data_IF_377253712163
#
_entry.id   IF_377253712163
#
_cell.length_a   1.000
_cell.length_b   1.000
_cell.length_c   1.000
_cell.angle_alpha   90.00
_cell.angle_beta   90.00
_cell.angle_gamma   90.00
#
_symmetry.space_group_name_H-M   'P 1'
#
loop_
_entity.id
_entity.type
_entity.pdbx_description
1 polymer ?
#
# COMPACT_ATOMS: atom_id res chain seq x y z
N UNK A 1 4.38 -2.73 12.00
CA UNK A 1 4.49 -2.60 10.56
C UNK A 1 2.72 -2.37 10.22
N UNK A 2 2.75 -1.60 9.26
CA UNK A 2 1.18 -0.97 8.54
C UNK A 2 1.54 -1.63 6.96
N UNK A 3 0.72 -2.08 6.44
CA UNK A 3 0.79 -2.43 5.29
C UNK A 3 0.37 -1.37 4.36
N UNK A 4 1.08 -1.41 3.54
CA UNK A 4 0.77 0.37 2.16
C UNK A 4 0.97 -0.06 1.34
N UNK A 5 0.42 0.71 0.41
CA UNK A 5 -0.35 0.76 -1.20
C UNK A 5 0.94 1.49 -1.48
N UNK A 6 0.96 1.92 -3.08
CA UNK A 6 0.99 2.85 -3.28
C UNK A 6 0.49 4.65 -3.43
N UNK A 7 -0.80 4.73 -3.69
CA UNK A 7 -1.16 5.81 -3.34
C UNK A 7 -1.16 6.57 -1.96
N UNK A 8 -0.93 6.39 -1.11
CA UNK A 8 -0.56 6.86 0.53
C UNK A 8 0.85 7.24 0.08
N UNK A 9 1.47 6.23 -0.49
CA UNK A 9 3.13 6.83 -0.79
C UNK A 9 3.34 8.03 -1.24
N UNK A 10 2.73 8.07 -2.23
CA UNK A 10 2.70 8.74 -3.51
C UNK A 10 2.06 10.23 -2.66
N UNK A 11 0.71 10.07 -2.31
CA UNK A 11 0.06 11.05 -1.45
C UNK A 11 0.70 11.97 0.07
N UNK A 12 1.33 11.38 0.69
CA UNK A 12 2.59 11.52 1.69
C UNK A 12 3.45 12.69 1.31
N UNK A 13 4.10 12.32 0.22
CA UNK A 13 5.50 12.97 -0.56
C UNK A 13 5.01 14.41 -1.38
N UNK A 14 4.08 14.02 -2.71
CA UNK A 14 3.49 15.19 -3.33
C UNK A 14 2.70 15.74 -2.45
N UNK A 15 3.26 17.18 -2.20
CA UNK A 15 2.15 18.52 -1.58
C UNK A 15 0.61 18.18 -2.68
N UNK A 16 0.81 18.15 -3.86
CA UNK A 16 -0.78 18.97 -4.55
C UNK A 16 -1.34 17.99 -5.15
N UNK A 17 -1.02 16.30 -4.05
CA UNK A 17 -1.78 15.53 -4.29
C UNK A 17 -3.47 15.49 -3.57
N UNK A 18 -4.61 15.71 -3.44
CA UNK A 18 -6.00 16.08 -3.17
C UNK A 18 -5.83 15.34 -1.63
N UNK A 19 -5.46 13.93 -1.66
CA UNK A 19 -5.39 12.91 -0.45
C UNK A 19 -4.06 13.13 0.42
N UNK A 20 -3.13 14.53 0.18
CA UNK A 20 -1.88 14.73 0.99
C UNK A 20 -2.06 14.93 2.71
N UNK A 21 -3.49 15.99 2.78
CA UNK A 21 -3.59 16.77 4.04
C UNK A 21 -4.21 15.11 4.89
N UNK A 22 -5.09 14.09 4.55
CA UNK A 22 -5.98 13.02 4.86
C UNK A 22 -4.30 12.40 5.33
N UNK A 23 -3.91 11.42 4.00
CA UNK A 23 -2.74 10.81 4.68
C UNK A 23 -1.61 11.48 5.40
N UNK A 24 -1.07 12.36 5.64
CA UNK A 24 -0.15 12.72 6.64
C UNK A 24 -1.22 12.97 7.97
N UNK A 25 -2.76 13.12 8.29
CA UNK A 25 -3.58 13.34 9.10
C UNK A 25 -3.24 11.53 10.05
N UNK A 26 -3.93 10.75 9.39
CA UNK A 26 -3.44 9.28 8.86
C UNK A 26 -2.20 8.81 9.75
N UNK A 27 -0.81 9.03 8.99
CA UNK A 27 0.29 8.55 9.32
C UNK A 27 0.38 9.00 10.97
N UNK A 28 -0.39 9.82 11.65
CA UNK A 28 0.04 10.13 13.17
C UNK A 28 -0.42 9.05 13.96
N UNK A 29 -1.29 8.26 13.40
CA UNK A 29 -2.69 7.55 13.92
C UNK A 29 -1.58 5.87 13.49
N UNK A 30 -0.53 5.75 12.81
CA UNK A 30 0.32 4.73 12.50
C UNK A 30 0.73 4.29 13.67
N UNK A 31 1.56 3.80 14.13
CA UNK A 31 2.65 3.04 15.19
C UNK A 31 3.29 1.78 14.39
N UNK A 32 4.70 2.63 14.34
CA UNK A 32 6.15 1.49 14.08
C UNK A 32 6.30 2.10 12.05
N UNK A 33 6.88 1.35 11.35
CA UNK A 33 7.48 1.46 9.83
C UNK A 33 5.99 0.81 8.87
N UNK A 34 6.26 1.97 8.27
CA UNK A 34 5.03 1.60 7.00
C UNK A 34 6.09 0.19 6.67
N UNK A 35 5.38 -0.69 5.68
CA UNK A 35 5.55 -2.08 4.95
C UNK A 35 4.86 -2.15 3.69
N UNK A 36 5.62 -2.15 2.44
CA UNK A 36 4.89 -2.15 1.36
C UNK A 36 5.29 -3.52 0.58
N UNK A 37 5.28 -3.63 -1.18
CA UNK A 37 5.81 -4.54 -1.61
C UNK A 37 6.54 -4.03 -2.69
N UNK A 38 7.74 -4.64 -3.54
CA UNK A 38 8.00 -4.41 -4.50
C UNK A 38 7.06 -3.45 -6.01
N UNK A 39 6.19 -4.32 -6.31
CA UNK A 39 5.08 -3.89 -6.76
C UNK A 39 4.53 -2.27 -7.04
N UNK A 40 3.93 -2.14 -5.19
CA UNK A 40 3.27 -1.25 -4.48
C UNK A 40 4.30 0.42 -4.83
N UNK A 41 5.81 -0.78 -4.17
CA UNK A 41 6.45 0.24 -4.54
C UNK A 41 6.80 0.76 -5.95
N UNK A 42 7.29 0.31 -6.81
CA UNK A 42 7.44 0.68 -8.38
C UNK A 42 6.29 1.39 -8.80
N UNK A 43 4.95 1.22 -8.24
CA UNK A 43 3.91 2.38 -8.74
C UNK A 43 4.44 3.41 -8.39
N UNK A 44 4.20 3.55 -6.96
CA UNK A 44 4.23 4.71 -6.24
C UNK A 44 5.82 5.35 -6.97
N UNK A 45 6.90 4.76 -7.44
CA UNK A 45 8.27 5.49 -7.82
C UNK A 45 7.29 5.91 -9.48
N UNK A 46 6.80 5.21 -10.12
CA UNK A 46 6.67 5.60 -11.24
C UNK A 46 5.41 6.83 -11.32
N UNK A 47 4.27 7.11 -10.20
CA UNK A 47 3.66 8.29 -10.37
C UNK A 47 4.37 9.47 -9.53
N UNK A 48 5.20 9.14 -9.04
CA UNK A 48 5.98 10.20 -8.43
C UNK A 48 7.06 11.07 -9.27
N UNK A 49 7.37 10.25 -10.43
CA UNK A 49 8.10 10.79 -11.48
C UNK A 49 7.41 11.06 -12.60
N UNK A 50 6.03 10.76 -12.86
CA UNK A 50 5.31 11.73 -13.64
C UNK A 50 5.12 12.97 -12.62
N UNK A 51 4.42 13.08 -11.51
CA UNK A 51 4.16 14.00 -11.05
C UNK A 51 5.44 15.22 -10.64
N UNK A 52 6.14 14.95 -10.06
CA UNK A 52 7.55 15.74 -10.06
C UNK A 52 9.13 15.24 -10.02
N UNK A 53 8.73 14.29 -11.36
CA UNK A 53 10.26 13.69 -11.37
C UNK A 53 11.24 13.32 -10.18
N UNK A 54 12.15 13.14 -10.24
CA UNK A 54 13.90 12.58 -9.51
C UNK A 54 13.29 13.25 -7.79
N UNK A 55 12.95 14.64 -7.89
CA UNK A 55 12.70 14.75 -6.39
C UNK A 55 11.77 13.84 -5.27
N UNK A 56 10.64 14.09 -6.00
CA UNK A 56 10.09 12.96 -5.64
C UNK A 56 10.05 11.65 -5.50
N UNK A 57 11.15 11.02 -5.91
CA UNK A 57 11.54 9.59 -6.80
C UNK A 57 12.49 9.22 -5.05
N UNK A 58 13.31 10.48 -4.93
CA UNK A 58 14.33 10.40 -4.13
C UNK A 58 13.77 10.86 -2.51
N UNK A 59 12.79 11.30 -2.32
CA UNK A 59 12.04 11.30 -1.41
C UNK A 59 11.27 10.12 -0.92
N UNK A 60 10.92 9.52 -1.62
CA UNK A 60 10.71 7.80 -1.48
C UNK A 60 11.43 6.95 -1.05
N UNK A 61 13.03 7.23 -1.81
CA UNK A 61 14.40 6.65 -1.30
C UNK A 61 14.82 6.88 -0.07
N UNK A 62 14.19 8.06 0.84
CA UNK A 62 14.92 8.66 1.89
C UNK A 62 14.29 7.66 2.99
N UNK A 63 12.58 7.59 2.59
CA UNK A 63 11.56 7.22 3.58
C UNK A 63 12.28 5.77 3.81
N UNK A 64 12.72 4.59 2.15
CA UNK A 64 13.51 3.51 3.03
C UNK A 64 14.45 3.37 3.39
N UNK A 65 15.38 4.52 3.43
CA UNK A 65 16.84 4.31 3.91
C UNK A 65 17.05 4.74 5.54
N UNK A 66 15.96 5.79 5.80
CA UNK A 66 15.59 5.67 7.47
C UNK A 66 14.95 4.65 8.06
N UNK A 67 14.67 3.79 7.21
CA UNK A 67 13.44 3.14 8.03
C UNK A 67 12.24 3.28 8.33
N UNK A 68 11.89 4.27 7.73
CA UNK A 68 10.13 4.63 8.07
C UNK A 68 9.44 3.92 7.17
N UNK A 69 10.28 3.17 5.78
CA UNK A 69 9.59 2.43 4.96
C UNK A 69 10.25 1.17 4.95
N UNK A 70 9.85 -0.23 4.91
CA UNK A 70 10.17 -1.40 4.84
C UNK A 70 9.52 -1.81 3.71
N UNK A 71 10.15 -2.58 2.42
CA UNK A 71 10.17 -3.40 1.69
C UNK A 71 10.45 -4.83 1.67
N UNK A 72 9.27 -5.28 1.37
CA UNK A 72 9.17 -7.10 1.96
C UNK A 72 8.29 -7.68 1.11
N UNK A 73 8.72 -9.23 0.55
CA UNK A 73 7.75 -10.22 -0.29
C UNK A 73 7.26 -11.08 0.34
N UNK A 74 6.02 -11.37 -0.14
CA UNK A 74 5.26 -12.11 -0.13
C UNK A 74 6.13 -13.71 -0.48
N UNK A 75 6.06 -14.94 0.51
CA UNK A 75 6.76 -15.89 0.77
C UNK A 75 6.82 -16.74 -0.49
N UNK A 76 5.19 -16.70 -0.94
CA UNK A 76 4.41 -17.39 -1.88
C UNK A 76 4.20 -17.03 -3.37
N UNK A 77 5.20 -17.10 -4.20
CA UNK A 77 4.58 -15.99 -5.51
C UNK A 77 2.99 -16.67 -6.25
N UNK A 78 3.04 -18.06 -6.28
CA UNK A 78 1.45 -18.81 -6.34
C UNK A 78 0.31 -18.66 -5.66
N UNK A 79 0.66 -17.79 -4.22
CA UNK A 79 -0.51 -16.83 -3.83
C UNK A 79 -1.19 -15.52 -4.24
N UNK A 80 0.41 -15.05 -4.80
CA UNK A 80 -0.17 -13.61 -5.73
C UNK A 80 -0.91 -13.97 -6.95
N UNK A 81 -0.36 -14.71 -7.45
CA UNK A 81 -1.21 -15.26 -9.10
C UNK A 81 -2.04 -15.81 -9.04
N UNK A 82 -2.71 -16.35 -7.49
CA UNK A 82 -3.78 -17.08 -7.52
C UNK A 82 -4.82 -16.23 -7.01
N UNK A 83 -4.35 -15.28 -6.08
CA UNK A 83 -4.86 -13.95 -5.39
C UNK A 83 -5.65 -13.38 -6.76
N UNK A 84 -4.88 -12.88 -7.98
CA UNK A 84 -5.55 -12.32 -8.88
C UNK A 84 -6.16 -13.57 -10.00
N UNK A 85 -6.37 -14.69 -10.25
CA UNK A 85 -7.01 -15.52 -10.26
C UNK A 85 -8.44 -15.68 -9.53
N UNK A 86 -8.53 -15.46 -8.24
CA UNK A 86 -9.62 -14.97 -7.43
C UNK A 86 -10.05 -13.77 -7.88
N UNK A 87 -9.36 -12.90 -7.91
CA UNK A 87 -10.44 -11.71 -8.48
C UNK A 87 -10.54 -11.26 -9.18
N UNK A 88 -10.50 -11.98 -10.50
CA UNK A 88 -10.32 -11.14 -12.15
C UNK A 88 -11.50 -10.63 -12.62
N UNK A 89 -12.17 -10.94 -11.45
CA UNK A 89 -14.20 -10.29 -11.80
C UNK A 89 -14.40 -8.88 -10.96
N UNK A 90 -13.30 -8.83 -10.42
CA UNK A 90 -13.26 -7.20 -9.65
C UNK A 90 -11.84 -6.64 -9.69
N UNK A 91 -11.73 -5.31 -9.51
CA UNK A 91 -9.83 -4.89 -9.83
C UNK A 91 -9.43 -5.61 -8.77
N UNK A 92 -8.16 -5.67 -9.13
CA UNK A 92 -7.13 -6.53 -8.78
C UNK A 92 -6.23 -6.65 -9.40
N UNK A 93 -5.08 -5.48 -9.19
CA UNK A 93 -3.65 -5.94 -10.27
C UNK A 93 -2.28 -6.46 -8.54
N UNK A 94 -1.35 -6.27 -9.45
CA UNK A 94 -0.28 -7.00 -9.31
C UNK A 94 0.55 -6.35 -7.38
N UNK A 95 0.23 -5.07 -7.46
CA UNK A 95 0.39 -4.27 -6.56
C UNK A 95 -0.42 -4.82 -5.32
N UNK A 96 -1.88 -4.43 -5.42
CA UNK A 96 -3.03 -5.11 -4.69
C UNK A 96 -2.85 -6.86 -4.34
N UNK A 97 -2.45 -7.89 -5.41
CA UNK A 97 -1.85 -9.24 -4.95
C UNK A 97 -1.13 -8.98 -4.09
N UNK A 98 -0.03 -8.46 -4.26
CA UNK A 98 1.27 -8.48 -3.77
C UNK A 98 0.60 -7.93 -2.26
N UNK A 99 0.66 -7.20 -2.32
CA UNK A 99 0.10 -6.52 -0.76
C UNK A 99 -1.02 -7.61 0.20
N UNK A 100 -1.55 -7.60 -0.17
CA UNK A 100 -3.06 -9.34 0.16
C UNK A 100 -1.95 -10.52 0.40
N UNK A 101 -1.04 -11.09 0.08
CA UNK A 101 -0.12 -12.45 0.45
C UNK A 101 0.55 -11.66 1.37
N UNK A 102 1.36 -10.77 1.58
CA UNK A 102 2.00 -10.50 2.22
C UNK A 102 1.53 -10.05 3.48
N UNK A 103 -0.05 -9.52 3.66
CA UNK A 103 -0.81 -9.43 4.72
C UNK A 103 -0.73 -11.06 5.08
N UNK A 104 -1.81 -11.86 4.39
CA UNK A 104 -1.28 -13.19 4.91
C UNK A 104 -0.32 -13.69 5.37
N UNK A 105 1.14 -13.32 4.75
CA UNK A 105 1.96 -14.47 5.57
C UNK A 105 2.25 -13.89 7.08
N UNK A 106 2.34 -12.48 7.14
CA UNK A 106 2.57 -11.28 8.28
C UNK A 106 1.04 -11.12 9.39
N UNK A 107 -0.20 -12.26 8.82
CA UNK A 107 -1.20 -12.20 9.66
C UNK A 107 -1.89 -10.19 10.12
N UNK A 108 -1.65 -10.06 9.22
CA UNK A 108 -1.90 -8.31 9.39
C UNK A 108 -2.84 -8.11 8.46
N UNK A 109 -3.92 -7.24 9.11
CA UNK A 109 -5.69 -6.92 8.88
C UNK A 109 -5.50 -5.04 8.62
N UNK A 110 -4.19 -4.42 9.03
CA UNK A 110 -4.31 -3.08 8.96
C UNK A 110 -3.93 -2.55 7.78
N UNK A 111 -4.56 -1.81 6.47
CA UNK A 111 -3.74 -1.44 5.25
C UNK A 111 -4.26 -0.10 5.52
N UNK A 112 -3.20 0.67 5.02
CA UNK A 112 -2.87 2.39 4.84
C UNK A 112 -2.49 2.35 2.95
N UNK A 113 -3.92 2.73 2.78
CA UNK A 113 -4.52 2.55 1.07
C UNK A 113 -5.87 3.56 1.07
N UNK A 114 -5.27 4.37 -0.16
CA UNK A 114 -6.52 5.09 -0.55
C UNK A 114 -7.87 4.36 -1.62
N UNK A 115 -7.68 3.07 -2.02
CA UNK A 115 -8.09 2.18 -2.75
C UNK A 115 -9.42 1.58 -1.79
N UNK A 116 -10.42 1.46 -2.49
CA UNK A 116 -11.43 0.93 -1.67
C UNK A 116 -11.35 -0.39 -2.12
N UNK A 117 -10.85 -0.75 -3.25
CA UNK A 117 -11.29 -2.16 -3.44
C UNK A 117 -10.55 -3.52 -2.26
N UNK A 118 -9.54 -2.77 -1.64
CA UNK A 118 -9.24 -3.35 -0.05
C UNK A 118 -10.68 -3.59 0.07
N UNK A 119 -11.93 -3.46 0.04
CA UNK A 119 -12.52 -3.55 1.05
C UNK A 119 -13.57 -5.22 0.23
N UNK A 120 -13.20 -5.22 -0.95
CA UNK A 120 -13.12 -6.64 -1.23
C UNK A 120 -12.90 -7.51 -1.18
N UNK A 121 -10.96 -7.30 -1.12
CA UNK A 121 -10.40 -8.22 -1.13
C UNK A 121 -10.78 -8.95 1.14
N UNK A 122 -10.44 -10.42 0.63
CA UNK A 122 -10.82 -11.05 2.00
C UNK A 122 -9.33 -11.80 2.42
N UNK A 123 -8.94 -11.46 3.61
CA UNK A 123 -7.84 -12.39 4.27
C UNK A 123 -8.33 -13.87 4.68
N UNK A 124 -7.32 -14.53 5.27
CA UNK A 124 -8.32 -15.82 5.52
C UNK A 124 -9.09 -15.85 7.05
N UNK A 125 -10.19 -16.89 6.55
CA UNK A 125 -11.23 -17.30 7.61
C UNK A 125 -12.40 -15.89 7.35
N UNK A 126 -12.28 -15.19 6.32
CA UNK A 126 -13.17 -14.30 5.33
C UNK A 126 -13.08 -12.94 6.44
N UNK A 127 -11.77 -12.48 6.71
CA UNK A 127 -11.55 -11.28 7.62
C UNK A 127 -11.62 -10.35 6.61
N UNK A 128 -11.73 -9.25 6.94
CA UNK A 128 -11.92 -8.00 6.06
C UNK A 128 -10.59 -7.20 6.53
N UNK A 129 -9.72 -5.91 5.23
CA UNK A 129 -9.04 -5.30 5.84
C UNK A 129 -9.55 -4.43 7.18
N UNK A 130 -8.91 -3.48 7.85
CA UNK A 130 -9.44 -2.26 8.33
C UNK A 130 -8.45 -1.36 7.45
N UNK A 131 -9.20 -0.53 7.08
CA UNK A 131 -8.68 0.55 6.00
C UNK A 131 -8.18 2.40 6.56
N UNK A 132 -7.20 2.06 6.18
CA UNK A 132 -7.01 3.44 7.00
C UNK A 132 -6.46 4.55 5.26
N UNK A 133 -6.87 6.00 6.21
CA UNK A 133 -7.67 6.39 6.29
C UNK A 133 -9.34 5.59 6.01
N UNK A 134 -10.02 5.85 7.12
CA UNK A 134 -10.97 5.55 7.42
C UNK A 134 -12.24 6.46 5.72
N UNK A 135 -13.02 5.94 5.24
CA UNK A 135 -13.62 6.86 4.50
C UNK A 135 -14.33 7.94 5.77
N UNK A 136 -14.92 9.31 5.85
CA UNK A 136 -15.50 9.65 6.69
C UNK A 136 -17.24 9.26 6.33
N UNK A 137 -18.07 9.05 7.31
CA UNK A 137 -19.22 8.58 7.20
C UNK A 137 -20.38 10.25 6.60
#
# INVERSE_FOLDING_TARGET
MILTDAGPLVALIDRGEPEHVRCRQALTQLQGPLLTTWPAFTEAMYLLGEAAGWTAQEALWRMLNRGDLVIDTPRHLSQVASLMAKYRNVPMDLADASLVALAEDRNLSVVFTLDQDFRIYRLPRRKSFTIIPSVSQ
#
